data_IF_583984176731
#
_entry.id   IF_583984176731
#
_cell.length_a   1.000
_cell.length_b   1.000
_cell.length_c   1.000
_cell.angle_alpha   90.00
_cell.angle_beta   90.00
_cell.angle_gamma   90.00
#
_symmetry.space_group_name_H-M   'P 1'
#
loop_
_entity.id
_entity.type
_entity.pdbx_description
1 polymer ?
#
# COMPACT_ATOMS: atom_id res chain seq x y z
N UNK A 1 27.61 -54.53 1.32
CA UNK A 1 26.04 -54.04 1.73
C UNK A 1 26.01 -52.92 2.22
N UNK A 2 27.05 -52.66 3.47
CA UNK A 2 27.44 -51.48 3.93
C UNK A 2 27.69 -49.93 3.22
N UNK A 3 28.05 -50.19 2.01
CA UNK A 3 28.65 -49.17 0.72
C UNK A 3 26.98 -48.76 -0.07
N UNK A 4 26.33 -49.44 -0.28
CA UNK A 4 24.78 -49.10 -0.81
C UNK A 4 23.70 -47.97 -0.33
N UNK A 5 23.92 -49.20 1.66
CA UNK A 5 23.26 -48.39 2.50
C UNK A 5 23.61 -47.09 2.76
N UNK A 6 24.65 -46.64 2.67
CA UNK A 6 25.55 -45.44 3.02
C UNK A 6 25.15 -44.35 1.59
N UNK A 7 25.14 -44.82 0.68
CA UNK A 7 24.91 -43.83 -0.31
C UNK A 7 23.72 -43.58 -0.61
N UNK A 8 22.03 -44.74 0.22
CA UNK A 8 20.98 -44.25 -0.03
C UNK A 8 20.62 -42.94 1.08
N UNK A 9 21.65 -43.11 2.08
CA UNK A 9 21.41 -41.85 3.73
C UNK A 9 21.84 -40.84 3.05
N UNK A 10 22.93 -40.85 2.26
CA UNK A 10 23.51 -39.59 1.63
C UNK A 10 22.03 -39.00 0.63
N UNK A 11 22.04 -39.73 -0.15
CA UNK A 11 20.88 -39.25 -1.56
C UNK A 11 19.54 -38.64 -0.48
N UNK A 12 19.21 -39.05 0.46
CA UNK A 12 18.34 -39.28 1.07
C UNK A 12 18.21 -37.47 1.56
N UNK A 13 19.50 -37.21 2.57
CA UNK A 13 19.76 -35.91 2.90
C UNK A 13 19.70 -34.75 2.53
N UNK A 14 20.25 -34.85 0.77
CA UNK A 14 20.45 -34.06 0.04
C UNK A 14 19.38 -33.72 -0.38
N UNK A 15 18.20 -34.65 -0.90
CA UNK A 15 17.03 -34.31 -1.26
C UNK A 15 16.20 -33.68 -0.05
N UNK A 16 16.08 -33.60 1.28
CA UNK A 16 15.55 -33.14 2.31
C UNK A 16 16.18 -31.58 2.30
N UNK A 17 17.64 -31.68 2.30
CA UNK A 17 18.27 -30.43 1.92
C UNK A 17 17.57 -28.77 1.15
N UNK A 18 17.71 -29.44 0.16
CA UNK A 18 17.03 -28.83 -1.40
C UNK A 18 15.69 -28.63 -1.02
N UNK A 19 14.66 -29.51 -0.40
CA UNK A 19 13.94 -29.57 -0.13
C UNK A 19 12.91 -28.07 0.73
N UNK A 20 13.99 -28.08 1.70
CA UNK A 20 13.85 -27.06 3.11
C UNK A 20 14.30 -25.58 2.42
N UNK A 21 15.32 -25.72 1.49
CA UNK A 21 15.75 -24.17 0.88
C UNK A 21 14.32 -23.62 0.17
N UNK A 22 14.21 -24.42 -0.46
CA UNK A 22 13.03 -24.31 -1.36
C UNK A 22 11.54 -23.99 -0.55
N UNK A 23 11.41 -24.96 0.36
CA UNK A 23 10.39 -24.20 1.07
C UNK A 23 10.94 -22.98 1.87
N UNK A 24 11.61 -22.82 2.20
CA UNK A 24 11.69 -21.24 3.23
C UNK A 24 11.48 -20.45 2.00
N UNK A 25 12.43 -20.12 0.61
CA UNK A 25 11.75 -19.75 -0.28
C UNK A 25 9.97 -19.00 -0.56
N UNK A 26 9.91 -20.19 -1.11
CA UNK A 26 7.80 -20.42 -1.10
C UNK A 26 7.02 -19.60 0.07
N UNK A 27 7.99 -19.73 1.31
CA UNK A 27 7.39 -19.28 2.65
C UNK A 27 7.20 -17.82 2.52
N UNK A 28 8.76 -17.41 1.71
CA UNK A 28 8.96 -16.04 2.28
C UNK A 28 8.08 -15.15 0.78
N UNK A 29 8.38 -16.27 -0.21
CA UNK A 29 7.28 -15.78 -1.63
C UNK A 29 5.73 -14.86 -1.20
N UNK A 30 5.43 -15.94 -0.33
CA UNK A 30 3.63 -16.24 0.18
C UNK A 30 3.94 -14.76 1.39
N UNK A 31 4.70 -14.46 2.17
CA UNK A 31 4.67 -13.29 3.02
C UNK A 31 4.46 -11.92 2.34
N UNK A 32 5.89 -11.77 1.17
CA UNK A 32 5.27 -10.73 0.50
C UNK A 32 4.46 -10.80 -0.33
N UNK A 33 3.16 -11.30 -0.67
CA UNK A 33 2.49 -11.04 -1.79
C UNK A 33 1.09 -11.04 -0.44
N UNK A 34 1.03 -11.68 0.76
CA UNK A 34 0.16 -11.50 1.17
C UNK A 34 0.15 -10.11 1.88
N UNK A 35 1.63 -9.41 2.06
CA UNK A 35 1.85 -7.97 2.24
C UNK A 35 1.27 -7.17 0.98
N UNK A 36 1.67 -7.52 0.00
CA UNK A 36 1.32 -6.42 -1.47
C UNK A 36 -0.33 -6.48 -1.66
N UNK A 37 -0.75 -7.61 -0.96
CA UNK A 37 -2.14 -7.81 -1.02
C UNK A 37 -3.03 -6.63 0.00
N UNK A 38 -2.55 -7.18 1.02
CA UNK A 38 -2.93 -6.08 2.21
C UNK A 38 -3.08 -4.51 1.73
N UNK A 39 -1.80 -3.99 1.73
CA UNK A 39 -1.21 -2.66 1.13
C UNK A 39 -2.20 -2.24 -0.34
N UNK A 40 -2.40 -2.47 -1.19
CA UNK A 40 -3.07 -2.85 -2.10
C UNK A 40 -4.72 -2.62 -1.56
N UNK A 41 -5.05 -3.52 -0.59
CA UNK A 41 -6.76 -3.45 -0.40
C UNK A 41 -6.83 -2.35 0.21
N UNK A 42 -5.75 -1.34 0.92
CA UNK A 42 -5.45 -0.54 2.36
C UNK A 42 -6.25 0.67 1.57
N UNK A 43 -5.14 0.84 0.14
CA UNK A 43 -4.77 1.92 -0.83
C UNK A 43 -6.23 2.04 -1.47
N UNK A 44 -6.84 0.75 -1.72
CA UNK A 44 -8.41 1.23 -2.44
C UNK A 44 -9.37 1.41 -1.63
N UNK A 45 -9.31 1.00 0.03
CA UNK A 45 -10.39 1.51 0.97
C UNK A 45 -9.86 3.19 1.07
N UNK A 46 -8.90 3.48 1.62
CA UNK A 46 -8.26 4.94 1.07
C UNK A 46 -8.83 5.60 -0.05
N UNK A 47 -8.73 5.59 -0.98
CA UNK A 47 -9.12 5.70 -2.25
C UNK A 47 -11.08 5.64 -2.06
N UNK A 48 -12.02 5.35 -1.63
CA UNK A 48 -12.65 5.13 -1.70
C UNK A 48 -13.59 6.19 -0.45
N UNK A 49 -12.85 6.43 0.76
CA UNK A 49 -12.72 7.49 1.66
C UNK A 49 -12.78 8.61 1.09
N UNK A 50 -11.41 9.32 0.04
CA UNK A 50 -11.05 10.40 -0.40
C UNK A 50 -12.12 10.78 -1.69
N UNK A 51 -12.71 9.76 -1.85
CA UNK A 51 -13.60 10.12 -3.67
C UNK A 51 -15.13 10.13 -2.51
N UNK A 52 -15.55 9.26 -1.60
CA UNK A 52 -16.29 9.95 -0.38
C UNK A 52 -16.06 11.24 0.36
N UNK A 53 -15.32 12.05 0.31
CA UNK A 53 -15.10 12.95 0.86
C UNK A 53 -14.89 14.46 -0.15
N UNK A 54 -14.35 14.13 -0.97
CA UNK A 54 -14.48 14.57 -2.21
C UNK A 54 -16.06 15.22 -2.50
N UNK A 55 -16.93 14.15 -2.71
CA UNK A 55 -18.18 14.17 -3.16
C UNK A 55 -19.01 15.06 -1.87
N UNK A 56 -18.72 15.00 -0.27
CA UNK A 56 -19.45 15.31 0.43
C UNK A 56 -19.49 17.22 0.06
N UNK A 57 -20.63 17.44 0.50
CA UNK A 57 -20.81 19.03 1.25
C UNK A 57 -19.54 19.40 2.16
N UNK A 58 -19.37 20.81 1.88
CA UNK A 58 -18.39 21.59 2.34
C UNK A 58 -18.93 21.75 4.17
N UNK A 59 -20.38 22.43 3.91
CA UNK A 59 -20.93 22.12 5.06
C UNK A 59 -21.26 21.08 6.17
N UNK A 60 -20.97 19.79 5.61
CA UNK A 60 -20.93 18.48 6.59
C UNK A 60 -19.23 18.25 6.78
N UNK A 61 -18.46 18.96 6.27
CA UNK A 61 -16.92 18.71 6.76
C UNK A 61 -16.28 18.15 5.43
N UNK A 62 -16.29 17.99 4.26
CA UNK A 62 -16.46 17.45 2.70
C UNK A 62 -15.71 18.68 1.78
N UNK A 63 -14.79 17.88 0.57
CA UNK A 63 -14.56 18.78 -0.31
C UNK A 63 -15.00 19.59 -0.88
N UNK A 64 -16.51 19.19 -0.70
CA UNK A 64 -17.30 20.23 -1.79
C UNK A 64 -17.02 20.19 -3.15
N UNK A 65 -16.67 19.32 -3.53
CA UNK A 65 -15.97 19.03 -5.23
C UNK A 65 -15.37 20.74 -5.36
N UNK A 66 -14.20 20.90 -4.77
CA UNK A 66 -13.59 21.93 -5.03
C UNK A 66 -12.25 21.55 -6.05
N UNK A 67 -12.47 22.65 -6.88
CA UNK A 67 -11.57 22.68 -7.87
C UNK A 67 -10.20 22.85 -7.41
N UNK A 68 -10.15 23.24 -6.98
CA UNK A 68 -8.17 23.12 -5.89
C UNK A 68 -8.31 22.57 -4.83
N UNK A 69 -7.65 21.81 -4.45
CA UNK A 69 -7.27 21.01 -3.37
C UNK A 69 -6.78 21.27 -2.45
N UNK A 70 -5.71 22.25 -2.97
CA UNK A 70 -4.81 22.98 -1.96
C UNK A 70 -5.20 24.21 -1.37
N UNK A 71 -6.16 25.23 -1.88
CA UNK A 71 -6.42 26.24 -1.52
C UNK A 71 -7.31 25.99 -0.40
N UNK A 72 -7.30 26.88 0.48
CA UNK A 72 -8.35 26.86 1.85
C UNK A 72 -9.94 26.83 1.57
N UNK A 73 -10.68 26.26 2.35
CA UNK A 73 -12.08 26.44 2.84
C UNK A 73 -12.48 28.17 2.41
N UNK A 74 -13.81 27.90 2.90
CA UNK A 74 -14.31 29.14 3.49
C UNK A 74 -13.90 30.18 4.35
N UNK A 75 -13.34 29.02 5.45
CA UNK A 75 -12.80 29.77 6.89
C UNK A 75 -11.34 29.55 6.21
N UNK A 76 -10.61 29.60 5.22
CA UNK A 76 -9.17 29.61 5.81
C UNK A 76 -8.23 28.52 5.60
N UNK A 77 -8.50 27.52 5.90
CA UNK A 77 -8.28 26.24 6.53
C UNK A 77 -7.83 25.10 4.94
N UNK A 78 -6.24 24.46 5.15
CA UNK A 78 -5.87 24.10 4.20
C UNK A 78 -6.99 22.75 3.86
N UNK A 79 -7.60 22.67 2.68
CA UNK A 79 -8.54 21.48 1.87
C UNK A 79 -7.82 19.89 2.08
N UNK A 80 -6.01 20.06 2.22
CA UNK A 80 -5.37 19.23 2.44
C UNK A 80 -5.54 18.30 3.93
N UNK A 81 -5.56 19.12 4.90
CA UNK A 81 -5.33 19.06 6.29
C UNK A 81 -7.03 18.66 6.81
N UNK A 82 -8.21 18.89 6.43
CA UNK A 82 -9.39 18.37 6.61
C UNK A 82 -9.54 17.18 6.10
N UNK A 83 -8.67 16.51 4.59
CA UNK A 83 -8.61 15.66 3.88
C UNK A 83 -7.85 14.25 4.80
N UNK A 84 -7.14 14.86 5.61
CA UNK A 84 -6.12 13.87 6.33
C UNK A 84 -6.96 13.63 7.40
N UNK A 85 -7.44 15.00 8.37
CA UNK A 85 -8.30 14.61 9.07
C UNK A 85 -9.18 13.39 9.36
N UNK A 86 -10.03 13.83 7.85
CA UNK A 86 -11.13 12.87 7.46
C UNK A 86 -10.77 11.72 6.86
N UNK A 87 -9.52 10.54 6.65
CA UNK A 87 -9.14 9.54 6.18
C UNK A 87 -7.75 9.07 7.55
N UNK A 88 -8.07 9.93 8.54
CA UNK A 88 -7.13 9.76 9.98
C UNK A 88 -5.81 9.44 9.83
N UNK A 89 -5.26 10.27 8.48
CA UNK A 89 -4.23 10.57 9.03
C UNK A 89 -3.65 11.85 10.08
N UNK A 90 -2.41 11.65 9.83
CA UNK A 90 -1.09 12.90 10.58
C UNK A 90 -1.13 13.84 10.25
N UNK A 91 -0.95 15.18 10.61
CA UNK A 91 -1.10 16.73 10.29
C UNK A 91 0.05 16.63 8.71
N UNK A 92 0.85 15.53 9.01
CA UNK A 92 2.29 15.74 7.80
C UNK A 92 1.55 15.03 6.88
N UNK A 93 0.57 13.98 6.66
CA UNK A 93 -0.13 13.56 5.97
C UNK A 93 0.35 12.34 5.73
N UNK A 94 0.77 11.19 7.03
CA UNK A 94 1.01 9.97 7.10
C UNK A 94 0.76 9.07 8.08
N UNK A 95 0.02 7.74 7.57
CA UNK A 95 -0.49 6.94 8.53
C UNK A 95 0.45 5.85 8.47
N UNK A 96 0.14 4.68 9.26
CA UNK A 96 0.81 3.89 10.38
C UNK A 96 -0.45 2.75 10.35
N UNK A 97 -0.13 1.52 9.82
CA UNK A 97 -1.22 0.33 10.32
C UNK A 97 0.15 -0.75 10.44
N UNK A 98 -0.58 -1.95 10.77
CA UNK A 98 0.25 -3.60 11.06
C UNK A 98 0.78 -4.06 9.37
N UNK A 99 0.21 -3.13 8.52
CA UNK A 99 0.40 -3.69 6.75
C UNK A 99 1.53 -3.26 6.20
N UNK A 100 1.60 -1.40 6.63
CA UNK A 100 2.32 -0.64 6.17
C UNK A 100 2.38 0.57 6.70
N UNK A 101 3.12 1.48 5.73
CA UNK A 101 3.06 2.79 6.04
C UNK A 101 2.73 3.86 4.88
N UNK A 102 1.92 4.85 4.97
CA UNK A 102 0.85 5.25 4.18
C UNK A 102 1.46 6.72 4.13
N UNK A 103 1.97 7.13 3.07
CA UNK A 103 2.02 8.70 2.74
C UNK A 103 1.48 9.49 1.89
N UNK A 104 0.87 10.70 1.93
CA UNK A 104 0.07 11.49 0.95
C UNK A 104 0.73 12.24 0.56
N UNK A 105 0.50 13.04 -0.55
CA UNK A 105 0.62 14.11 -1.96
C UNK A 105 -0.29 14.47 -2.04
N UNK A 106 -0.96 15.84 -1.61
CA UNK A 106 -1.92 16.57 -2.73
C UNK A 106 -1.35 17.70 -3.02
N UNK A 107 -2.07 17.49 -4.19
CA UNK A 107 -1.68 18.72 -5.27
C UNK A 107 -3.04 19.44 -5.77
N UNK A 108 -2.94 20.56 -6.51
CA UNK A 108 -4.25 21.29 -6.53
C UNK A 108 -5.91 20.19 -7.25
N UNK A 109 -5.00 19.28 -8.22
CA UNK A 109 -6.16 18.43 -8.64
C UNK A 109 -5.70 16.76 -8.60
N UNK A 110 -5.00 16.67 -7.98
CA UNK A 110 -4.50 15.25 -7.72
C UNK A 110 -4.02 14.99 -6.39
N UNK A 111 -4.77 13.51 -5.83
CA UNK A 111 -4.17 12.97 -4.65
C UNK A 111 -3.35 11.92 -4.67
N UNK A 112 -2.11 11.90 -4.38
CA UNK A 112 -1.53 10.58 -4.59
C UNK A 112 -1.67 9.90 -3.36
N UNK A 113 -1.45 8.82 -2.97
CA UNK A 113 -1.35 7.67 -1.58
C UNK A 113 -0.11 6.93 -2.24
N UNK A 114 0.87 6.91 -1.22
CA UNK A 114 1.90 5.93 -1.37
C UNK A 114 1.69 5.38 -0.28
N UNK A 115 1.56 3.55 -0.32
CA UNK A 115 2.35 2.78 0.54
C UNK A 115 3.04 1.81 0.16
N UNK A 116 3.86 1.74 1.47
CA UNK A 116 5.12 1.20 1.72
C UNK A 116 4.84 -0.07 2.38
N UNK A 117 4.85 -1.59 2.20
CA UNK A 117 4.92 -2.35 3.01
C UNK A 117 5.91 -2.73 3.91
N UNK A 118 5.78 -3.76 5.05
CA UNK A 118 6.36 -4.13 5.70
C UNK A 118 7.61 -5.02 5.44
N UNK A 119 7.04 -5.47 4.05
CA UNK A 119 7.68 -6.66 3.89
C UNK A 119 8.67 -6.67 2.88
N UNK A 120 10.22 -6.96 2.41
CA UNK A 120 11.33 -6.27 1.21
C UNK A 120 10.16 -7.12 -0.12
N UNK A 121 9.92 -6.64 -1.10
CA UNK A 121 9.36 -6.89 -2.48
C UNK A 121 10.93 -7.87 -2.96
N UNK A 122 10.13 -8.21 -4.47
CA UNK A 122 10.63 -8.77 -4.86
C UNK A 122 12.62 -8.81 -5.79
N UNK A 123 12.19 -7.16 -5.23
CA UNK A 123 14.00 -6.94 -5.15
C UNK A 123 15.20 -7.33 -4.18
N UNK A 124 14.84 -7.51 -3.91
CA UNK A 124 15.48 -8.56 -2.80
C UNK A 124 16.03 -6.71 -1.52
N UNK A 125 15.53 -6.15 -1.67
CA UNK A 125 16.15 -4.13 -1.21
C UNK A 125 14.79 -3.52 -0.77
N UNK A 126 13.87 -3.00 -1.55
CA UNK A 126 12.74 -2.15 -0.82
C UNK A 126 11.80 -2.88 -0.70
N UNK A 127 10.61 -2.44 0.21
CA UNK A 127 9.54 -2.43 0.80
C UNK A 127 8.52 -2.75 -0.36
N UNK A 128 7.60 -3.43 -0.53
CA UNK A 128 6.30 -3.90 -0.89
C UNK A 128 6.12 -2.13 -1.35
N UNK A 129 6.51 -1.65 -2.79
CA UNK A 129 5.95 0.07 -2.57
C UNK A 129 4.13 -0.71 -3.54
N UNK A 130 2.92 0.40 -3.50
CA UNK A 130 1.65 0.75 -4.01
C UNK A 130 1.83 2.37 -4.23
N UNK A 131 1.41 2.65 -5.00
CA UNK A 131 1.09 4.02 -5.29
C UNK A 131 -0.39 3.88 -6.01
N UNK A 132 -1.34 4.99 -5.15
CA UNK A 132 -3.00 5.35 -5.96
C UNK A 132 -2.79 6.41 -6.38
N UNK A 133 -3.35 7.21 -7.59
CA UNK A 133 -3.45 8.39 -8.03
C UNK A 133 -5.02 8.59 -7.86
N UNK A 134 -5.38 9.45 -6.95
CA UNK A 134 -6.65 9.60 -7.38
C UNK A 134 -6.85 11.31 -8.19
N UNK A 135 -7.49 11.28 -9.41
CA UNK A 135 -8.02 12.66 -9.68
C UNK A 135 -9.69 12.32 -9.66
N UNK A 136 -10.46 13.13 -8.56
CA UNK A 136 -11.42 13.20 -8.70
C UNK A 136 -12.60 13.75 -9.50
N UNK A 137 -12.00 14.66 -9.73
CA UNK A 137 -12.58 15.15 -11.30
C UNK A 137 -12.69 14.31 -12.80
N UNK A 138 -12.41 13.48 -12.76
CA UNK A 138 -12.13 12.35 -14.36
C UNK A 138 -12.80 11.45 -13.98
N UNK A 139 -13.58 10.89 -15.19
CA UNK A 139 -14.31 9.41 -15.24
C UNK A 139 -13.90 8.03 -14.79
N UNK A 140 -12.52 8.02 -14.54
CA UNK A 140 -11.71 6.88 -14.21
C UNK A 140 -10.67 7.69 -12.81
N UNK A 141 -11.62 7.68 -11.59
CA UNK A 141 -10.76 8.75 -10.69
C UNK A 141 -9.74 7.98 -9.49
N UNK A 142 -9.94 6.58 -9.51
CA UNK A 142 -8.39 6.16 -8.89
C UNK A 142 -7.78 5.15 -9.89
N UNK A 143 -6.68 5.46 -9.73
CA UNK A 143 -5.60 4.43 -10.75
C UNK A 143 -4.45 4.03 -9.38
N UNK A 144 -4.52 2.64 -8.92
CA UNK A 144 -3.61 2.26 -8.40
C UNK A 144 -2.39 1.75 -9.41
N UNK A 145 -0.78 1.99 -9.08
CA UNK A 145 0.34 1.14 -9.45
C UNK A 145 0.82 0.50 -8.72
N UNK A 146 1.40 -0.74 -8.44
CA UNK A 146 2.22 -1.50 -8.21
C UNK A 146 4.01 -1.07 -8.42
N UNK A 147 4.82 -0.34 -7.70
CA UNK A 147 5.65 0.24 -8.25
C UNK A 147 6.82 -1.05 -7.51
N UNK A 148 6.69 -2.13 -7.25
CA UNK A 148 7.69 -3.45 -7.02
C UNK A 148 7.50 -3.57 -5.08
#
# INVERSE_FOLDING_TARGET
>A
MGTQQILLIVLSVVVVGIAVAVGITMFNNQAVNSNRQAVISDLQNLGAQVMAWYRMPASMGGGGQAANLTTGDANGESLSDELYNYIGFDSDGNFLNQNGSYSTTVTTTTIEIVGEGNETGNDGSTPVKATLVITPANESPLQTTVNN
#
